data_IF_853822027481
#
_entry.id   IF_853822027481
#
_cell.length_a   1.000
_cell.length_b   1.000
_cell.length_c   1.000
_cell.angle_alpha   90.00
_cell.angle_beta   90.00
_cell.angle_gamma   90.00
#
_symmetry.space_group_name_H-M   'P 1'
#
loop_
_entity.id
_entity.type
_entity.pdbx_description
1 polymer ?
#
# COMPACT_ATOMS: atom_id res chain seq x y z
N UNK A 1 33.01 3.62 -9.99
CA UNK A 1 34.09 2.57 -10.56
C UNK A 1 33.77 1.02 -9.47
N UNK A 2 32.81 1.62 -8.50
CA UNK A 2 32.48 0.42 -7.63
C UNK A 2 30.72 0.30 -8.10
N UNK A 3 30.19 0.45 -8.74
CA UNK A 3 28.43 -0.21 -8.34
C UNK A 3 28.08 -1.03 -9.07
N UNK A 4 28.79 -1.81 -9.37
CA UNK A 4 28.85 -3.17 -10.25
C UNK A 4 30.02 -3.89 -10.13
N UNK A 5 30.54 -4.22 -9.06
CA UNK A 5 31.67 -5.06 -9.08
C UNK A 5 31.18 -6.66 -8.95
N UNK A 6 29.94 -6.61 -8.50
CA UNK A 6 29.27 -8.08 -8.21
C UNK A 6 28.33 -8.16 -9.25
N UNK A 7 28.20 -7.56 -10.54
CA UNK A 7 27.08 -7.50 -11.50
C UNK A 7 26.86 -8.99 -11.04
N UNK A 8 27.58 -9.80 -11.69
CA UNK A 8 26.50 -11.64 -11.96
C UNK A 8 25.98 -12.04 -11.01
N UNK A 9 25.57 -11.49 -9.64
CA UNK A 9 24.81 -11.86 -8.45
C UNK A 9 23.74 -10.32 -8.29
N UNK A 10 23.90 -9.36 -8.50
CA UNK A 10 23.28 -7.51 -8.60
C UNK A 10 22.26 -7.27 -9.75
N UNK A 11 22.46 -8.41 -10.73
CA UNK A 11 21.68 -7.94 -12.28
C UNK A 11 20.96 -9.07 -12.78
N UNK A 12 20.07 -9.21 -13.15
CA UNK A 12 19.45 -10.38 -13.91
C UNK A 12 18.92 -9.96 -15.52
N UNK A 13 19.24 -10.70 -16.14
CA UNK A 13 18.45 -10.13 -17.37
C UNK A 13 17.16 -10.47 -17.33
N UNK A 14 16.30 -11.27 -16.50
CA UNK A 14 15.19 -11.89 -16.31
C UNK A 14 14.40 -11.15 -15.56
N UNK A 15 13.62 -10.86 -15.39
CA UNK A 15 12.00 -9.87 -14.69
C UNK A 15 11.94 -11.14 -14.09
N UNK A 16 12.29 -10.75 -12.21
CA UNK A 16 11.69 -12.11 -11.74
C UNK A 16 10.25 -12.52 -11.78
N UNK A 17 9.76 -13.56 -11.70
CA UNK A 17 8.12 -13.79 -11.55
C UNK A 17 7.19 -13.80 -10.71
N UNK A 18 6.35 -12.97 -10.72
CA UNK A 18 5.57 -12.82 -9.75
C UNK A 18 4.73 -14.05 -9.50
N UNK A 19 4.58 -14.96 -8.42
CA UNK A 19 4.29 -15.89 -7.29
C UNK A 19 3.12 -15.91 -6.72
N UNK A 20 3.09 -14.64 -6.13
CA UNK A 20 2.26 -14.20 -5.07
C UNK A 20 1.17 -13.56 -5.58
N UNK A 21 -0.23 -13.73 -5.00
CA UNK A 21 -1.58 -12.44 -5.05
C UNK A 21 -0.82 -11.63 -4.55
N UNK A 22 -1.50 -10.27 -5.29
CA UNK A 22 -1.33 -8.78 -4.80
C UNK A 22 -2.07 -8.08 -5.31
N UNK A 23 -2.20 -6.71 -4.72
CA UNK A 23 -3.36 -5.82 -5.56
C UNK A 23 -3.15 -5.08 -6.32
N UNK A 24 -3.74 -4.79 -7.62
CA UNK A 24 -3.03 -4.00 -8.44
C UNK A 24 -3.33 -2.87 -8.67
N UNK A 25 -4.76 -2.34 -8.28
CA UNK A 25 -5.17 -0.61 -7.48
C UNK A 25 -5.89 -0.54 -6.91
N UNK A 26 -6.17 0.54 -6.03
CA UNK A 26 -7.46 0.98 -5.34
C UNK A 26 -8.26 1.89 -6.00
N UNK A 27 -9.52 2.11 -6.03
CA UNK A 27 -10.15 3.07 -6.67
C UNK A 27 -11.13 3.06 -5.31
N UNK A 28 -10.55 4.64 -4.85
CA UNK A 28 -11.81 5.39 -4.09
C UNK A 28 -12.86 5.93 -4.50
N UNK A 29 -14.38 6.22 -4.19
CA UNK A 29 -15.44 6.60 -5.06
C UNK A 29 -15.84 7.88 -4.29
N UNK A 30 -16.72 8.58 -4.51
CA UNK A 30 -17.15 9.67 -3.72
C UNK A 30 -16.57 10.97 -3.58
N UNK A 31 -16.85 11.64 -2.71
CA UNK A 31 -16.42 12.82 -2.52
C UNK A 31 -15.70 13.11 -1.33
N UNK A 32 -14.18 13.94 -1.01
CA UNK A 32 -13.16 14.20 -0.14
C UNK A 32 -11.99 13.96 -0.60
N UNK A 33 -11.06 14.25 0.20
CA UNK A 33 -9.39 14.21 -0.40
C UNK A 33 -9.29 13.06 -0.75
N UNK A 34 -9.56 11.51 -1.18
CA UNK A 34 -9.36 10.71 -1.66
C UNK A 34 -10.16 10.45 -3.00
N UNK A 35 -11.61 11.03 -2.88
CA UNK A 35 -12.80 10.81 -3.75
C UNK A 35 -12.27 10.81 -5.18
N UNK A 36 -12.64 9.81 -6.14
CA UNK A 36 -12.54 9.89 -7.31
C UNK A 36 -10.94 9.88 -7.91
N UNK A 37 -9.84 9.27 -6.68
CA UNK A 37 -8.83 9.10 -7.13
C UNK A 37 -8.36 7.12 -7.08
N UNK A 38 -7.44 7.07 -8.21
CA UNK A 38 -7.47 5.57 -8.37
C UNK A 38 -5.17 5.30 -8.36
N UNK A 39 -5.25 4.57 -6.83
CA UNK A 39 -3.80 4.37 -6.77
C UNK A 39 -3.54 3.38 -7.66
N UNK A 40 -2.65 2.62 -8.47
CA UNK A 40 -1.69 1.81 -8.62
C UNK A 40 -0.53 1.24 -7.88
N UNK A 41 -0.67 0.03 -7.38
CA UNK A 41 0.34 -0.39 -6.33
C UNK A 41 1.56 -1.35 -7.33
N UNK A 42 2.43 -1.13 -6.85
CA UNK A 42 3.59 -2.36 -6.94
C UNK A 42 3.41 -3.51 -6.28
N UNK A 43 3.41 -4.50 -6.96
CA UNK A 43 3.26 -5.95 -6.63
C UNK A 43 4.74 -5.93 -5.20
N UNK A 44 5.69 -5.39 -5.88
CA UNK A 44 6.51 -5.31 -4.53
C UNK A 44 6.83 -4.54 -3.22
N UNK A 45 7.35 -3.46 -3.36
CA UNK A 45 6.98 -2.01 -2.13
C UNK A 45 6.27 -1.12 -2.75
N UNK A 46 5.22 -0.72 -1.71
CA UNK A 46 4.34 0.53 -1.75
C UNK A 46 4.90 1.53 -0.69
N UNK A 47 5.17 2.83 -1.06
CA UNK A 47 6.21 3.37 -0.26
C UNK A 47 4.54 5.05 0.22
N UNK A 48 3.89 4.58 1.02
CA UNK A 48 3.12 6.46 1.10
C UNK A 48 3.70 7.44 2.26
N UNK A 49 4.16 8.45 1.25
CA UNK A 49 4.82 9.68 1.50
C UNK A 49 4.18 10.80 2.04
N UNK A 50 4.09 11.98 2.57
CA UNK A 50 3.26 13.08 2.48
C UNK A 50 3.44 13.56 3.94
N UNK A 51 2.89 15.37 4.11
CA UNK A 51 2.52 16.07 4.92
C UNK A 51 1.97 15.12 6.15
N UNK A 52 1.33 15.43 7.28
CA UNK A 52 0.19 15.38 8.45
C UNK A 52 -1.17 15.94 7.58
N UNK A 53 -1.61 14.89 7.34
CA UNK A 53 -3.18 14.94 6.98
C UNK A 53 -3.04 14.37 6.08
N UNK A 54 -1.95 14.16 4.80
CA UNK A 54 -2.36 13.61 3.42
C UNK A 54 -2.76 12.46 3.04
N UNK A 55 -3.97 12.00 3.66
CA UNK A 55 -4.68 10.49 3.94
C UNK A 55 -3.54 9.33 3.33
N UNK A 56 -2.48 9.50 4.02
CA UNK A 56 -1.47 7.88 3.93
C UNK A 56 -2.13 7.08 5.10
N UNK A 57 -2.57 7.06 6.06
CA UNK A 57 -3.33 6.34 7.25
C UNK A 57 -4.83 5.97 6.54
N UNK A 58 -5.59 6.68 5.14
CA UNK A 58 -6.61 7.03 5.11
C UNK A 58 -6.79 5.73 4.13
N UNK A 59 -5.83 5.36 3.29
CA UNK A 59 -5.29 4.79 2.39
C UNK A 59 -5.41 3.26 3.03
N UNK A 60 -4.51 2.78 4.02
CA UNK A 60 -4.32 1.56 4.55
C UNK A 60 -5.74 1.25 5.39
N UNK A 61 -6.21 2.42 6.01
CA UNK A 61 -7.74 1.83 6.91
C UNK A 61 -9.19 1.57 5.58
N UNK A 62 -8.63 2.16 4.19
CA UNK A 62 -9.63 1.59 3.41
C UNK A 62 -9.22 0.71 3.29
N UNK A 63 -7.86 0.12 2.90
CA UNK A 63 -7.71 -1.40 2.38
C UNK A 63 -7.79 -2.12 3.47
N UNK A 64 -8.00 -2.22 4.53
CA UNK A 64 -8.66 -2.48 5.50
C UNK A 64 -9.70 -2.80 6.05
N UNK A 65 -10.82 -1.73 5.60
CA UNK A 65 -12.06 -1.86 5.65
C UNK A 65 -12.61 -2.96 4.01
N UNK A 66 -11.64 -3.19 3.26
CA UNK A 66 -12.21 -2.87 1.89
C UNK A 66 -11.92 -4.88 1.74
N UNK A 67 -11.36 -5.39 2.56
CA UNK A 67 -10.75 -6.77 2.32
C UNK A 67 -11.05 -7.54 4.40
N UNK A 68 -12.11 -6.55 4.43
CA UNK A 68 -12.94 -6.99 5.85
C UNK A 68 -11.79 -7.49 6.82
N UNK A 69 -10.54 -6.91 6.99
CA UNK A 69 -9.53 -7.36 7.89
C UNK A 69 -9.83 -6.74 9.32
N UNK A 70 -9.81 -7.56 10.30
CA UNK A 70 -10.09 -7.18 11.79
C UNK A 70 -9.18 -6.45 12.33
N UNK A 71 -9.62 -5.34 13.67
CA UNK A 71 -8.65 -4.15 14.22
C UNK A 71 -7.57 -5.85 15.00
N UNK A 72 -6.43 -5.58 15.04
CA UNK A 72 -5.47 -5.66 15.78
C UNK A 72 -5.63 -5.79 17.22
N UNK A 73 -5.21 -6.53 18.47
CA UNK A 73 -5.52 -6.44 19.60
C UNK A 73 -5.00 -4.96 20.40
N UNK A 74 -3.87 -4.24 19.58
CA UNK A 74 -3.22 -2.94 19.83
C UNK A 74 -3.16 -1.86 19.26
N UNK A 75 -5.18 -2.24 18.43
CA UNK A 75 -5.69 -1.04 17.84
C UNK A 75 -5.67 -0.11 18.95
N UNK A 76 -5.54 0.91 18.46
CA UNK A 76 -5.87 1.95 19.51
C UNK A 76 -7.17 2.69 18.54
N UNK A 77 -8.26 3.27 20.04
CA UNK A 77 -9.19 3.65 19.20
C UNK A 77 -10.13 2.65 18.66
N UNK A 78 -10.29 1.73 18.82
CA UNK A 78 -11.30 0.68 18.26
C UNK A 78 -12.91 1.39 17.96
N UNK A 79 -13.76 2.07 19.19
CA UNK A 79 -14.23 2.31 19.56
C UNK A 79 -14.84 3.58 18.30
N UNK A 80 -14.17 4.20 17.96
CA UNK A 80 -14.11 5.30 17.03
C UNK A 80 -14.58 4.88 15.43
N UNK A 81 -13.52 3.44 15.89
CA UNK A 81 -13.39 2.82 14.07
C UNK A 81 -14.18 2.18 13.33
N UNK A 82 -15.04 1.52 14.86
CA UNK A 82 -15.79 0.18 14.69
C UNK A 82 -17.56 1.10 13.95
N UNK A 83 -17.61 2.27 14.74
CA UNK A 83 -18.81 2.98 14.36
C UNK A 83 -18.54 4.19 13.47
N UNK A 84 -17.92 4.00 12.32
CA UNK A 84 -17.44 4.04 11.14
C UNK A 84 -18.33 3.70 9.83
#
# INVERSE_FOLDING_TARGET
>A
RFALQDFPHRVSREKPALRHSHIRQIAFEGAGSLGGTVVKLSPELNTLIGIRGSGKSSILEGLRYALDIPFGEKASDRDYKENL
#
